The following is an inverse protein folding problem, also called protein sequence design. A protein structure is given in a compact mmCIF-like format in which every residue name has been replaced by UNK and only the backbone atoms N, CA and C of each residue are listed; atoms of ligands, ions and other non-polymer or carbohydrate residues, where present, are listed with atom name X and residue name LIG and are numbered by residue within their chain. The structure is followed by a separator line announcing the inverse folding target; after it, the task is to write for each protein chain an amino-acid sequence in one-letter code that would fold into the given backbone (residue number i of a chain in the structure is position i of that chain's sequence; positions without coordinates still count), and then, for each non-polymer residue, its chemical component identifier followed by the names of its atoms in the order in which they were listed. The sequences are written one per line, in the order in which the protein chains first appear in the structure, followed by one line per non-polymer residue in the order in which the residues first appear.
data_IF_882595320026
#
_entry.id   IF_882595320026
#
_cell.length_a   1.000
_cell.length_b   1.000
_cell.length_c   1.000
_cell.angle_alpha   90.00
_cell.angle_beta   90.00
_cell.angle_gamma   90.00
#
_symmetry.space_group_name_H-M   'P 1'
#
loop_
_entity.id
_entity.type
_entity.pdbx_description
1 polymer ?
#
# COMPACT_ATOMS: atom_id res chain seq x y z
N UNK A 1 33.88 40.50 20.14
CA UNK A 1 34.39 38.99 20.08
C UNK A 1 33.42 38.36 20.31
N UNK A 2 32.72 37.66 19.73
CA UNK A 2 31.43 36.05 20.23
C UNK A 2 32.27 35.44 19.83
N UNK A 3 33.12 34.43 20.73
CA UNK A 3 33.18 33.58 20.88
C UNK A 3 32.29 32.50 20.68
N UNK A 4 32.99 31.94 19.56
CA UNK A 4 32.57 30.58 18.25
C UNK A 4 32.69 29.40 19.14
N UNK A 5 31.96 29.64 20.46
CA UNK A 5 31.85 27.99 21.09
C UNK A 5 31.63 27.22 20.44
N UNK A 6 30.86 26.74 19.84
CA UNK A 6 30.62 25.47 18.62
C UNK A 6 31.44 24.96 17.97
N UNK A 7 32.55 25.60 17.33
CA UNK A 7 33.75 25.50 16.24
C UNK A 7 34.89 25.49 17.39
N UNK A 8 34.89 25.70 18.56
CA UNK A 8 36.28 25.26 19.53
C UNK A 8 36.32 24.25 20.13
N UNK A 9 34.61 23.69 20.55
CA UNK A 9 34.39 22.51 20.94
C UNK A 9 34.58 21.40 20.09
N UNK A 10 34.17 21.32 18.62
CA UNK A 10 34.63 20.55 17.38
C UNK A 10 35.98 20.27 17.46
N UNK A 11 37.22 21.87 17.25
CA UNK A 11 38.15 21.29 17.46
C UNK A 11 38.71 20.60 18.49
N UNK A 12 38.24 20.54 19.99
CA UNK A 12 38.75 19.83 20.87
C UNK A 12 38.21 18.04 20.97
N UNK A 13 37.09 17.99 20.27
CA UNK A 13 36.61 16.85 20.09
C UNK A 13 37.03 15.93 19.07
N UNK A 14 37.61 16.55 18.01
CA UNK A 14 38.54 16.26 16.83
C UNK A 14 39.84 16.07 17.23
N UNK A 15 40.76 16.36 18.17
CA UNK A 15 41.93 15.89 19.31
C UNK A 15 41.15 14.76 20.12
N UNK A 16 40.23 15.41 20.84
CA UNK A 16 40.21 13.91 21.68
C UNK A 16 39.45 12.39 20.71
N UNK A 17 39.02 12.54 20.27
CA UNK A 17 37.84 11.70 19.55
C UNK A 17 39.24 10.79 18.44
N UNK A 18 39.66 11.97 17.27
CA UNK A 18 40.38 11.26 15.66
C UNK A 18 41.69 11.00 16.47
N UNK A 19 42.76 11.71 17.42
CA UNK A 19 43.68 11.63 17.65
C UNK A 19 44.23 10.46 18.51
N UNK A 20 43.57 11.07 19.77
CA UNK A 20 43.79 10.24 21.10
C UNK A 20 43.17 8.78 21.49
N UNK A 21 43.72 7.53 20.61
CA UNK A 21 43.66 6.12 21.02
C UNK A 21 42.75 5.74 21.98
N UNK A 22 42.88 6.47 23.28
CA UNK A 22 42.26 6.49 24.72
C UNK A 22 40.84 6.34 24.32
N UNK A 23 40.68 7.24 23.43
CA UNK A 23 38.99 7.98 23.73
C UNK A 23 38.20 7.77 22.25
N UNK A 24 38.94 7.42 21.19
CA UNK A 24 38.47 7.01 19.86
C UNK A 24 37.63 5.90 19.72
N UNK A 25 37.28 5.10 20.69
CA UNK A 25 36.07 4.24 20.58
C UNK A 25 34.80 4.57 21.56
N UNK A 26 34.63 5.73 22.44
CA UNK A 26 33.93 6.33 22.94
C UNK A 26 32.72 6.68 22.62
N UNK A 27 32.24 6.47 23.14
CA UNK A 27 30.38 5.79 22.09
C UNK A 27 29.78 7.65 22.28
N UNK A 28 29.93 8.18 23.46
CA UNK A 28 29.49 9.15 23.75
C UNK A 28 29.87 10.32 23.11
N UNK A 29 31.39 9.57 23.03
CA UNK A 29 32.16 11.61 22.96
C UNK A 29 32.30 11.45 20.77
N UNK A 30 32.10 10.11 20.61
CA UNK A 30 31.51 10.38 18.83
C UNK A 30 29.95 10.72 18.49
N UNK A 31 29.29 10.45 19.61
CA UNK A 31 28.10 10.99 19.28
C UNK A 31 27.94 12.55 19.20
N UNK A 32 28.79 13.63 20.51
CA UNK A 32 28.90 14.60 20.98
C UNK A 32 29.79 15.62 19.71
N UNK A 33 30.84 14.61 18.84
CA UNK A 33 31.26 15.16 17.93
C UNK A 33 30.71 15.35 16.81
N UNK A 34 30.10 14.40 16.63
CA UNK A 34 28.75 14.00 15.17
C UNK A 34 27.67 15.45 15.07
N UNK A 35 26.98 15.41 16.82
CA UNK A 35 25.97 16.46 16.68
C UNK A 35 26.40 17.82 16.78
N UNK A 36 27.49 17.74 17.66
CA UNK A 36 28.01 19.04 17.60
C UNK A 36 28.00 19.84 16.31
N UNK A 37 28.67 18.72 15.58
CA UNK A 37 29.34 19.46 13.81
C UNK A 37 27.84 19.85 13.17
N UNK A 38 26.84 18.93 13.23
CA UNK A 38 25.25 18.92 12.40
C UNK A 38 25.06 20.19 12.64
N UNK A 39 25.07 20.84 13.90
CA UNK A 39 24.39 22.19 14.28
C UNK A 39 25.52 23.32 13.83
N UNK A 40 26.51 22.86 13.76
CA UNK A 40 27.50 24.31 13.74
C UNK A 40 28.20 24.38 12.25
N UNK A 41 28.75 22.95 12.21
CA UNK A 41 29.59 22.87 10.76
C UNK A 41 29.45 21.66 10.11
N UNK A 42 28.54 21.44 9.33
CA UNK A 42 27.44 21.07 8.57
C UNK A 42 28.71 19.78 7.48
N UNK A 43 29.68 20.16 7.20
CA UNK A 43 30.63 20.12 6.12
C UNK A 43 31.54 18.59 6.98
N UNK A 44 31.95 18.96 7.83
CA UNK A 44 32.66 17.68 8.50
C UNK A 44 31.69 16.75 8.99
N UNK A 45 30.61 17.00 9.18
CA UNK A 45 29.75 15.61 9.71
C UNK A 45 29.95 14.42 8.94
N UNK A 46 30.26 14.42 7.29
CA UNK A 46 30.98 13.75 6.62
C UNK A 46 31.59 12.92 6.52
N UNK A 47 33.43 13.61 6.76
CA UNK A 47 34.18 13.29 7.38
C UNK A 47 34.14 12.22 8.53
N UNK A 48 33.58 12.52 9.66
CA UNK A 48 33.05 11.81 11.38
C UNK A 48 32.77 10.88 10.82
N UNK A 49 31.82 10.73 10.23
CA UNK A 49 31.08 9.19 9.92
C UNK A 49 32.19 8.41 8.98
N UNK A 50 32.59 8.83 8.15
CA UNK A 50 33.54 7.80 7.39
C UNK A 50 34.86 7.07 7.93
N UNK A 51 34.42 8.46 9.88
CA UNK A 51 36.48 8.01 10.57
C UNK A 51 35.69 7.15 11.73
N UNK A 52 34.68 7.36 11.87
CA UNK A 52 34.07 6.98 13.26
C UNK A 52 32.96 5.75 13.00
N UNK A 53 33.18 4.51 13.92
CA UNK A 53 32.32 3.66 13.96
C UNK A 53 31.63 3.11 14.82
N UNK A 54 31.29 3.85 16.13
CA UNK A 54 31.18 3.77 17.86
C UNK A 54 30.16 4.64 17.82
N UNK A 55 28.98 5.00 17.13
CA UNK A 55 28.27 6.78 17.14
C UNK A 55 26.67 6.01 17.07
N UNK A 56 25.89 6.50 17.53
CA UNK A 56 24.58 6.23 17.58
C UNK A 56 24.18 7.13 15.89
N UNK A 57 23.40 6.22 14.93
CA UNK A 57 23.32 6.22 13.55
C UNK A 57 21.59 7.18 13.48
N UNK A 58 21.01 6.51 14.88
CA UNK A 58 19.48 6.96 14.69
C UNK A 58 19.31 8.44 15.29
N UNK A 59 20.00 8.66 16.14
CA UNK A 59 20.25 9.92 17.11
C UNK A 59 20.82 11.26 16.07
N UNK A 60 21.90 10.21 15.18
CA UNK A 60 22.37 11.79 14.50
C UNK A 60 21.50 11.75 13.19
N UNK A 61 20.78 10.90 12.63
CA UNK A 61 19.67 10.84 11.49
C UNK A 61 18.37 11.73 12.06
N UNK A 62 17.98 11.98 13.15
CA UNK A 62 16.91 12.38 14.09
C UNK A 62 17.49 13.76 13.99
N UNK A 63 18.82 14.24 14.11
CA UNK A 63 19.17 15.77 14.91
C UNK A 63 19.42 16.22 13.26
N UNK A 64 20.01 15.64 12.31
CA UNK A 64 19.99 16.22 10.65
C UNK A 64 18.81 16.31 10.07
N UNK A 65 17.86 15.97 10.72
CA UNK A 65 16.30 16.30 10.23
C UNK A 65 15.73 17.54 10.86
N UNK A 66 16.39 17.18 11.86
CA UNK A 66 15.46 18.64 13.02
C UNK A 66 16.16 19.87 12.81
N UNK A 67 17.52 20.21 12.37
CA UNK A 67 18.23 21.32 12.21
C UNK A 67 17.76 21.72 11.15
N UNK A 68 17.06 21.19 10.09
CA UNK A 68 16.54 22.31 8.59
C UNK A 68 17.47 22.34 7.49
N UNK A 69 18.52 21.74 8.14
CA UNK A 69 20.14 22.41 7.87
C UNK A 69 20.49 22.43 6.22
N UNK A 70 19.24 22.11 5.11
CA UNK A 70 19.69 21.89 3.78
C UNK A 70 18.65 22.04 3.06
N UNK A 71 18.90 23.62 2.59
CA UNK A 71 17.96 24.18 1.50
C UNK A 71 18.49 23.49 -0.23
N UNK A 72 17.55 22.70 -0.58
CA UNK A 72 17.52 23.02 -1.92
C UNK A 72 19.05 22.76 -3.02
N UNK A 73 19.52 21.68 -2.38
CA UNK A 73 20.80 21.32 -3.12
C UNK A 73 20.97 19.93 -2.90
N UNK A 74 21.34 19.15 -4.70
CA UNK A 74 21.08 17.89 -4.81
C UNK A 74 22.28 16.70 -3.93
N UNK A 75 23.52 17.14 -3.62
CA UNK A 75 24.49 16.58 -3.08
C UNK A 75 24.06 16.46 -1.67
N UNK A 76 23.16 17.17 -1.10
CA UNK A 76 22.71 16.59 0.37
C UNK A 76 22.06 15.10 0.67
N UNK A 77 21.14 14.72 -0.48
CA UNK A 77 20.69 13.97 -0.14
C UNK A 77 21.12 12.24 -0.50
N UNK A 78 22.19 12.44 -1.18
CA UNK A 78 23.69 11.82 -1.65
C UNK A 78 24.00 11.15 -0.05
N UNK A 79 24.37 11.82 0.64
CA UNK A 79 25.49 12.19 1.81
C UNK A 79 24.14 11.91 2.80
N UNK A 80 22.65 11.99 3.22
CA UNK A 80 21.71 11.99 4.04
C UNK A 80 21.32 10.20 3.81
N UNK A 81 21.11 9.49 2.09
CA UNK A 81 21.67 7.98 2.39
C UNK A 81 22.35 7.20 3.17
N UNK A 82 23.64 7.82 3.40
CA UNK A 82 24.71 7.26 3.68
C UNK A 82 24.66 7.48 4.80
N UNK A 83 24.25 7.93 5.57
CA UNK A 83 23.47 8.00 7.41
C UNK A 83 22.65 7.26 7.55
N UNK A 84 21.43 7.36 6.73
CA UNK A 84 20.15 6.38 7.37
C UNK A 84 20.39 4.87 6.40
N UNK A 85 21.19 4.81 5.71
CA UNK A 85 21.99 3.30 5.58
C UNK A 85 22.62 2.66 6.75
N UNK A 86 23.38 3.33 7.77
CA UNK A 86 24.27 3.11 8.46
C UNK A 86 23.17 3.34 9.81
N UNK A 87 22.28 3.92 10.09
CA UNK A 87 21.46 4.27 11.01
C UNK A 87 20.16 2.63 11.04
N UNK A 88 19.78 2.21 10.10
CA UNK A 88 19.02 1.35 9.18
C UNK A 88 20.10 -0.09 9.92
N UNK A 89 21.65 -0.12 9.56
CA UNK A 89 22.08 -1.74 9.53
C UNK A 89 22.14 -1.84 11.14
N UNK A 90 22.15 -0.54 12.20
CA UNK A 90 21.72 -0.93 13.66
C UNK A 90 20.17 -1.36 13.78
N UNK A 91 19.53 -0.85 13.92
CA UNK A 91 17.93 -0.94 13.90
C UNK A 91 17.13 -0.48 12.94
N UNK A 92 16.05 -1.27 12.52
CA UNK A 92 15.30 -1.08 11.48
C UNK A 92 13.77 -0.15 11.89
N UNK A 93 13.83 0.67 11.90
CA UNK A 93 12.29 1.91 12.40
C UNK A 93 11.71 2.42 10.99
N UNK A 94 10.48 3.00 11.46
CA UNK A 94 9.73 3.06 10.43
C UNK A 94 10.24 4.58 9.71
N UNK A 95 10.57 5.62 10.85
CA UNK A 95 10.92 6.97 10.28
C UNK A 95 12.32 6.63 9.59
N UNK A 96 13.44 6.24 9.76
CA UNK A 96 14.62 5.83 8.81
C UNK A 96 14.62 5.31 8.11
N UNK A 97 13.47 4.45 7.71
CA UNK A 97 13.01 3.55 6.54
C UNK A 97 12.46 4.37 5.56
N UNK A 98 11.40 5.42 5.78
CA UNK A 98 10.43 6.49 5.55
C UNK A 98 11.40 7.58 4.75
N UNK A 99 11.91 8.25 5.95
CA UNK A 99 13.27 9.09 5.06
C UNK A 99 14.42 8.88 4.41
N UNK A 100 14.55 7.21 4.28
CA UNK A 100 15.77 6.52 3.29
C UNK A 100 14.89 6.56 2.27
N UNK A 101 14.09 6.23 1.76
CA UNK A 101 12.90 5.95 0.69
C UNK A 101 12.61 7.73 0.50
N UNK A 102 12.60 8.38 1.16
CA UNK A 102 12.65 9.74 0.50
C UNK A 102 13.89 10.30 -0.06
N UNK A 103 14.73 10.23 0.56
CA UNK A 103 16.51 10.43 0.29
C UNK A 103 17.09 10.19 -1.24
N UNK A 104 16.29 9.04 -1.48
CA UNK A 104 16.71 8.08 -2.71
C UNK A 104 16.19 8.99 -3.86
N UNK A 105 14.62 9.28 -3.59
CA UNK A 105 13.62 9.83 -4.40
C UNK A 105 14.59 11.20 -4.75
N UNK A 106 14.58 11.82 -4.14
CA UNK A 106 15.48 13.52 -4.11
C UNK A 106 16.82 13.28 -5.29
N UNK A 107 17.43 12.00 -5.36
CA UNK A 107 18.36 11.94 -5.87
C UNK A 107 18.25 11.15 -7.24
N UNK A 108 17.10 10.72 -7.34
CA UNK A 108 16.73 9.94 -8.73
C UNK A 108 17.59 8.99 -8.70
N UNK A 109 17.85 8.50 -7.80
CA UNK A 109 18.19 6.69 -7.42
C UNK A 109 17.02 5.60 -7.31
N UNK A 110 16.52 5.43 -8.16
CA UNK A 110 15.44 4.49 -8.46
C UNK A 110 15.79 3.47 -8.48
N UNK A 111 17.17 2.60 -8.81
CA UNK A 111 17.72 1.63 -8.62
C UNK A 111 17.58 0.83 -6.95
N UNK A 112 18.10 1.76 -6.13
CA UNK A 112 17.99 1.32 -4.80
C UNK A 112 16.90 1.25 -4.36
N UNK A 113 16.15 2.14 -4.68
CA UNK A 113 14.30 2.34 -4.22
C UNK A 113 14.02 1.30 -4.37
N UNK A 114 14.34 0.81 -5.55
CA UNK A 114 13.32 -1.12 -6.16
C UNK A 114 14.40 -1.82 -5.25
N UNK A 115 15.91 -2.05 -5.09
CA UNK A 115 16.05 -3.17 -3.95
C UNK A 115 15.78 -2.79 -2.89
N UNK A 116 15.41 -1.65 -2.10
CA UNK A 116 15.02 -1.34 -0.70
C UNK A 116 13.66 -1.72 -0.75
N UNK A 117 12.53 -1.87 -1.18
CA UNK A 117 11.41 -2.25 -1.34
C UNK A 117 11.33 -3.85 -1.75
N UNK A 118 12.48 -4.35 -1.94
CA UNK A 118 12.78 -5.90 -1.88
C UNK A 118 13.20 -6.51 -0.61
N UNK A 119 13.86 -5.84 0.07
CA UNK A 119 14.24 -5.91 1.54
C UNK A 119 13.16 -5.78 2.36
N UNK A 120 13.33 -6.66 3.49
CA UNK A 120 12.44 -5.96 4.65
C UNK A 120 12.58 -4.90 5.20
N UNK A 121 11.65 -4.10 5.03
CA UNK A 121 11.57 -2.49 5.85
C UNK A 121 10.21 -2.38 6.58
N UNK A 122 10.08 -0.97 7.33
CA UNK A 122 8.87 -0.46 7.63
C UNK A 122 8.92 0.83 7.79
N UNK A 123 9.08 1.64 6.55
CA UNK A 123 8.91 2.28 6.14
C UNK A 123 7.22 2.52 6.07
N UNK A 124 6.91 4.25 6.69
CA UNK A 124 5.64 4.60 6.34
C UNK A 124 5.65 6.23 5.52
N UNK A 125 4.70 5.48 4.59
CA UNK A 125 4.82 6.74 3.88
C UNK A 125 3.40 7.26 3.56
N UNK A 126 2.40 6.92 4.34
CA UNK A 126 1.24 7.64 4.44
C UNK A 126 1.10 8.91 5.22
N UNK A 127 2.37 9.65 6.06
CA UNK A 127 2.30 10.89 6.35
C UNK A 127 2.56 11.47 5.12
N UNK A 128 1.48 13.17 6.06
CA UNK A 128 1.55 14.24 4.65
C UNK A 128 2.50 15.12 4.08
N UNK A 129 3.14 14.56 5.24
CA UNK A 129 4.81 14.92 4.90
C UNK A 129 5.76 14.74 3.60
N UNK A 130 5.06 13.43 3.32
CA UNK A 130 5.62 12.73 2.41
C UNK A 130 5.07 12.27 0.90
N UNK A 131 3.80 12.95 1.17
CA UNK A 131 3.23 12.65 0.21
C UNK A 131 3.14 13.48 -0.91
N UNK A 132 3.94 13.98 -1.11
CA UNK A 132 4.55 15.00 -2.23
C UNK A 132 5.60 14.59 -3.19
N UNK A 133 6.05 13.09 -3.36
CA UNK A 133 7.20 12.68 -4.11
C UNK A 133 6.58 12.68 -5.82
N UNK A 134 7.03 12.97 -6.47
CA UNK A 134 7.12 13.08 -8.09
C UNK A 134 6.32 11.36 -8.39
N UNK A 135 5.70 11.01 -9.01
CA UNK A 135 4.42 10.08 -9.49
C UNK A 135 5.91 9.13 -10.52
N UNK A 136 7.28 9.09 -10.78
CA UNK A 136 8.04 8.29 -10.61
C UNK A 136 8.45 7.15 -9.57
N UNK A 137 8.53 8.06 -8.65
CA UNK A 137 8.73 7.04 -7.07
C UNK A 137 7.54 6.11 -6.60
N UNK A 138 6.95 6.38 -7.28
CA UNK A 138 5.46 5.16 -7.45
C UNK A 138 5.94 3.87 -6.28
N UNK A 139 6.57 3.27 -6.54
CA UNK A 139 7.42 1.71 -6.19
C UNK A 139 7.34 2.03 -4.49
N UNK A 140 7.68 3.24 -4.00
CA UNK A 140 7.64 3.80 -2.45
C UNK A 140 6.57 3.53 -1.97
N UNK A 141 5.58 4.23 -2.34
CA UNK A 141 3.92 4.64 -1.51
C UNK A 141 3.43 2.79 -1.05
N UNK A 142 3.74 1.55 -2.12
CA UNK A 142 3.46 0.38 -2.03
C UNK A 142 3.63 -0.03 -0.55
N UNK A 143 4.07 0.17 0.50
CA UNK A 143 4.39 0.04 1.48
C UNK A 143 3.72 -0.46 2.60
N UNK A 144 2.34 -0.80 2.51
CA UNK A 144 1.70 -1.46 2.59
C UNK A 144 0.51 -3.07 2.27
N UNK A 145 0.44 -3.75 3.27
CA UNK A 145 0.36 -5.10 3.49
C UNK A 145 -0.60 -5.96 2.22
N UNK A 146 -1.39 -5.05 1.94
CA UNK A 146 -2.16 -5.08 0.61
C UNK A 146 -2.27 -4.57 -0.90
N UNK A 147 -1.78 -3.88 -1.08
CA UNK A 147 -1.14 -2.92 -2.15
C UNK A 147 0.17 -3.56 -2.82
N UNK A 148 0.93 -4.44 -2.27
CA UNK A 148 2.14 -4.95 -2.50
C UNK A 148 2.09 -5.63 -3.49
N UNK A 149 0.91 -6.96 -3.23
CA UNK A 149 0.51 -7.89 -4.08
C UNK A 149 0.15 -7.51 -5.70
N UNK A 150 -0.33 -6.48 -5.37
CA UNK A 150 -0.71 -5.93 -7.23
C UNK A 150 -0.08 -5.44 -7.73
N UNK A 151 0.73 -4.50 -7.15
CA UNK A 151 2.05 -3.91 -8.07
C UNK A 151 3.21 -4.87 -8.54
N UNK A 152 3.97 -6.04 -7.43
CA UNK A 152 4.55 -6.98 -7.56
C UNK A 152 3.94 -7.81 -8.82
N UNK A 153 2.41 -8.38 -8.87
CA UNK A 153 2.31 -9.19 -10.20
C UNK A 153 2.11 -8.45 -11.63
N UNK A 154 2.72 -7.06 -11.45
CA UNK A 154 1.93 -6.19 -13.07
C UNK A 154 3.04 -5.81 -13.36
N UNK A 155 4.18 -5.25 -12.72
CA UNK A 155 5.66 -4.58 -13.16
C UNK A 155 4.80 -3.05 -13.66
N UNK A 156 4.41 -2.69 -12.96
CA UNK A 156 4.04 -1.08 -13.48
C UNK A 156 3.12 -0.59 -12.97
N UNK A 157 3.34 1.30 -12.47
CA UNK A 157 2.56 2.06 -11.58
C UNK A 157 0.76 2.06 -11.76
N UNK A 158 0.09 1.79 -10.35
CA UNK A 158 -0.59 2.56 -10.55
C UNK A 158 -1.34 3.43 -9.05
N UNK A 159 -1.68 4.64 -9.41
CA UNK A 159 -1.93 5.54 -8.49
C UNK A 159 -3.58 5.91 -8.38
N UNK A 160 -4.64 5.50 -9.16
CA UNK A 160 -5.70 5.41 -9.79
C UNK A 160 -6.64 4.38 -9.90
N UNK A 161 -7.43 4.17 -9.47
CA UNK A 161 -8.39 3.06 -9.89
C UNK A 161 -8.92 2.84 -11.70
N UNK A 162 -8.40 4.30 -12.40
CA UNK A 162 -8.59 4.48 -13.54
C UNK A 162 -7.05 3.86 -14.39
N UNK A 163 -6.34 3.66 -13.50
CA UNK A 163 -5.18 3.50 -14.19
C UNK A 163 -5.02 1.25 -13.65
N UNK A 164 -5.95 1.15 -13.02
CA UNK A 164 -6.11 0.02 -13.19
C UNK A 164 -6.51 -1.44 -13.89
N UNK A 165 -7.46 -0.40 -14.53
CA UNK A 165 -8.05 -0.91 -15.96
C UNK A 165 -7.04 -1.42 -17.37
N UNK A 166 -6.27 -0.19 -16.93
CA UNK A 166 -5.16 -0.26 -18.32
C UNK A 166 -4.08 -1.35 -17.97
N UNK A 167 -3.89 -1.68 -16.46
CA UNK A 167 -3.12 -2.73 -16.09
C UNK A 167 -3.50 -4.06 -16.45
N UNK A 168 -4.63 -4.08 -16.44
CA UNK A 168 -6.22 -5.40 -16.55
C UNK A 168 -5.64 -5.57 -18.23
N UNK A 169 -6.09 -4.80 -18.71
CA UNK A 169 -5.53 -4.62 -20.33
C UNK A 169 -4.67 -5.35 -20.89
N UNK A 170 -3.64 -4.95 -20.45
CA UNK A 170 -2.19 -5.37 -20.54
C UNK A 170 -1.84 -6.48 -19.83
N UNK A 171 -2.27 -7.10 -19.17
CA UNK A 171 -1.68 -8.34 -18.20
C UNK A 171 -2.40 -9.77 -18.94
N UNK A 172 -3.08 -9.54 -19.92
CA UNK A 172 -3.64 -10.64 -20.00
C UNK A 172 -4.82 -11.59 -19.26
N UNK A 173 -5.30 -10.95 -19.01
CA UNK A 173 -6.19 -11.79 -17.94
C UNK A 173 -5.70 -12.78 -16.85
N UNK A 174 -4.80 -12.43 -15.37
CA UNK A 174 -4.19 -13.16 -14.73
C UNK A 174 -5.65 -13.00 -13.91
N UNK A 175 -5.25 -14.26 -13.20
CA UNK A 175 -6.39 -14.62 -11.83
C UNK A 175 -5.90 -13.80 -10.93
N UNK A 176 -5.16 -13.64 -10.17
CA UNK A 176 -4.60 -12.91 -8.76
C UNK A 176 -4.50 -11.54 -9.30
N UNK A 177 -4.91 -11.04 -10.24
CA UNK A 177 -5.24 -9.39 -10.50
C UNK A 177 -6.22 -9.12 -10.93
N UNK A 178 -7.19 -10.36 -11.43
CA UNK A 178 -8.75 -9.82 -11.23
C UNK A 178 -9.50 -10.23 -10.04
N UNK A 179 -9.00 -11.17 -9.35
CA UNK A 179 -9.17 -11.34 -7.88
C UNK A 179 -8.97 -9.78 -6.78
N UNK A 180 -7.89 -9.84 -6.74
CA UNK A 180 -7.03 -8.34 -6.03
C UNK A 180 -8.23 -7.34 -6.83
N UNK A 181 -8.66 -6.87 -7.69
CA UNK A 181 -9.34 -5.67 -8.29
C UNK A 181 -10.81 -5.97 -7.69
N UNK A 182 -11.20 -7.07 -8.03
CA UNK A 182 -12.58 -7.69 -7.41
C UNK A 182 -12.91 -7.14 -5.75
N UNK A 183 -11.89 -7.33 -5.45
CA UNK A 183 -12.05 -7.42 -4.34
C UNK A 183 -11.72 -5.44 -3.64
N UNK A 184 -11.34 -4.42 -4.60
CA UNK A 184 -11.22 -3.07 -4.43
C UNK A 184 -12.35 -2.31 -4.92
N UNK A 185 -13.16 -2.89 -5.98
CA UNK A 185 -14.04 -3.01 -6.10
C UNK A 185 -15.61 -2.95 -5.22
N UNK A 186 -15.45 -4.23 -4.47
CA UNK A 186 -16.47 -4.66 -3.71
C UNK A 186 -15.89 -3.33 -2.07
N UNK A 187 -14.61 -3.35 -1.34
CA UNK A 187 -14.32 -2.27 -0.91
C UNK A 187 -14.89 -0.60 -1.05
N UNK A 188 -14.81 -0.52 -2.42
CA UNK A 188 -15.49 0.80 -3.06
C UNK A 188 -17.17 0.90 -2.95
N UNK A 189 -17.35 0.24 -3.03
CA UNK A 189 -18.70 -0.33 -3.24
C UNK A 189 -19.11 0.21 -4.79
N UNK A 190 -18.38 0.23 -5.62
CA UNK A 190 -18.17 0.30 -7.06
C UNK A 190 -18.17 -0.93 -7.41
N UNK A 191 -20.26 -1.42 -7.41
CA UNK A 191 -20.37 -2.41 -8.72
C UNK A 191 -20.83 -1.98 -10.08
N UNK A 192 -20.66 -1.08 -10.63
CA UNK A 192 -20.88 -1.02 -12.35
C UNK A 192 -19.27 -1.36 -12.59
N UNK A 193 -18.39 -1.14 -12.25
CA UNK A 193 -17.04 -1.51 -12.71
C UNK A 193 -16.83 -2.64 -12.16
N UNK A 194 -16.98 -3.29 -11.27
CA UNK A 194 -17.13 -4.92 -10.71
C UNK A 194 -17.96 -5.94 -11.67
N UNK A 195 -18.75 -5.02 -12.25
CA UNK A 195 -19.80 -5.96 -13.08
C UNK A 195 -19.28 -6.12 -14.58
N UNK A 196 -18.46 -4.27 -15.20
CA UNK A 196 -17.88 -5.05 -16.52
C UNK A 196 -16.12 -6.03 -16.27
N UNK A 197 -15.75 -6.11 -15.17
CA UNK A 197 -14.61 -6.30 -14.85
C UNK A 197 -14.64 -7.96 -15.18
N UNK A 198 -15.95 -8.34 -13.97
CA UNK A 198 -16.50 -9.86 -13.97
C UNK A 198 -16.48 -10.06 -15.70
N UNK A 199 -17.48 -9.73 -16.22
CA UNK A 199 -18.07 -9.66 -18.25
C UNK A 199 -16.38 -9.53 -18.63
N UNK A 200 -15.18 -8.82 -18.64
CA UNK A 200 -14.22 -8.74 -19.44
C UNK A 200 -13.48 -9.93 -19.14
N UNK A 201 -13.44 -10.57 -17.88
CA UNK A 201 -12.20 -11.22 -17.78
C UNK A 201 -12.72 -12.44 -16.71
N UNK A 202 -12.67 -13.30 -17.17
CA UNK A 202 -13.31 -14.18 -16.18
C UNK A 202 -12.34 -15.30 -15.72
N UNK A 203 -11.10 -15.27 -15.58
CA UNK A 203 -9.83 -16.35 -14.59
C UNK A 203 -10.17 -15.61 -13.62
N UNK A 204 -10.46 -15.62 -12.47
CA UNK A 204 -10.61 -15.53 -11.00
C UNK A 204 -11.67 -16.44 -10.21
N UNK A 205 -11.27 -16.62 -9.23
CA UNK A 205 -12.30 -17.91 -8.04
C UNK A 205 -13.69 -16.71 -7.82
N UNK A 206 -14.23 -17.08 -8.95
CA UNK A 206 -15.77 -16.77 -9.35
C UNK A 206 -16.65 -16.79 -7.94
N UNK A 207 -16.76 -18.03 -7.43
CA UNK A 207 -17.55 -18.96 -6.06
C UNK A 207 -17.33 -18.24 -4.91
N UNK A 208 -15.95 -18.13 -4.56
CA UNK A 208 -15.19 -17.65 -3.42
C UNK A 208 -15.49 -16.28 -3.57
N UNK A 209 -15.26 -15.56 -4.79
CA UNK A 209 -15.76 -13.97 -4.52
C UNK A 209 -17.10 -14.02 -4.67
N UNK A 210 -17.87 -14.54 -5.10
CA UNK A 210 -19.94 -14.40 -4.85
C UNK A 210 -19.64 -14.96 -3.17
N UNK A 211 -19.45 -15.92 -2.77
CA UNK A 211 -19.73 -16.02 -1.29
C UNK A 211 -19.06 -15.12 -0.37
N UNK A 212 -18.20 -14.44 -0.51
CA UNK A 212 -17.58 -13.22 0.70
C UNK A 212 -19.02 -12.11 0.06
N UNK A 213 -19.49 -11.83 -0.84
CA UNK A 213 -20.21 -10.87 -1.64
C UNK A 213 -21.45 -11.07 -1.12
N UNK A 214 -22.22 -12.05 -0.85
CA UNK A 214 -23.44 -12.75 -0.53
C UNK A 214 -24.19 -11.90 0.97
N UNK A 215 -23.22 -11.72 1.54
CA UNK A 215 -24.00 -11.35 2.74
C UNK A 215 -23.29 -9.79 2.90
N UNK A 216 -23.29 -9.16 1.99
CA UNK A 216 -22.75 -7.53 1.98
C UNK A 216 -24.02 -7.01 2.37
N UNK A 217 -23.89 -5.91 3.26
CA UNK A 217 -24.84 -4.97 3.35
C UNK A 217 -25.56 -4.48 2.14
N UNK A 218 -25.06 -3.93 1.39
CA UNK A 218 -25.47 -3.07 -0.16
C UNK A 218 -26.20 -4.68 -1.03
N UNK A 219 -27.49 -4.45 -1.31
CA UNK A 219 -28.43 -4.91 -1.91
C UNK A 219 -27.54 -4.93 -3.82
N UNK A 220 -26.70 -3.90 -4.00
CA UNK A 220 -26.05 -3.57 -5.32
C UNK A 220 -25.32 -4.42 -5.36
N UNK A 221 -24.31 -5.21 -4.30
CA UNK A 221 -23.21 -5.94 -4.34
C UNK A 221 -23.65 -7.24 -4.07
N UNK A 222 -24.84 -7.35 -3.46
CA UNK A 222 -25.64 -9.21 -3.59
C UNK A 222 -26.08 -9.46 -4.36
N UNK A 223 -26.89 -8.23 -5.32
CA UNK A 223 -26.86 -8.68 -6.77
C UNK A 223 -25.85 -9.20 -7.61
N UNK A 224 -24.68 -8.44 -7.78
CA UNK A 224 -23.52 -9.28 -8.42
C UNK A 224 -23.16 -10.33 -8.10
N UNK A 225 -23.14 -10.72 -6.67
CA UNK A 225 -22.95 -11.89 -6.05
C UNK A 225 -23.95 -13.14 -7.10
N UNK A 226 -25.52 -12.73 -6.97
CA UNK A 226 -26.51 -13.62 -7.36
C UNK A 226 -25.86 -13.65 -9.19
N UNK A 227 -25.61 -12.78 -9.87
CA UNK A 227 -25.26 -12.51 -11.26
C UNK A 227 -23.83 -13.75 -11.55
N UNK A 228 -22.84 -13.42 -10.58
CA UNK A 228 -21.76 -14.38 -11.00
C UNK A 228 -22.15 -16.06 -10.36
N UNK A 229 -23.09 -16.24 -9.72
CA UNK A 229 -23.92 -17.82 -9.38
C UNK A 229 -24.72 -18.02 -10.78
N UNK A 230 -25.43 -16.91 -11.38
CA UNK A 230 -25.69 -17.71 -12.80
C UNK A 230 -24.89 -17.67 -13.94
N UNK A 231 -23.75 -16.45 -13.44
CA UNK A 231 -22.63 -16.82 -14.75
C UNK A 231 -22.40 -18.87 -14.14
N UNK A 232 -21.49 -18.80 -13.37
CA UNK A 232 -21.12 -20.17 -13.07
C UNK A 232 -21.97 -21.49 -12.67
N UNK A 233 -23.64 -21.15 -13.69
CA UNK A 233 -24.51 -22.34 -13.76
C UNK A 233 -24.86 -22.67 -12.15
N UNK A 234 -24.87 -21.82 -10.95
CA UNK A 234 -25.52 -22.27 -9.56
C UNK A 234 -26.50 -22.26 -9.49
N UNK A 235 -27.53 -21.77 -10.19
CA UNK A 235 -28.93 -21.61 -10.53
C UNK A 235 -29.85 -21.40 -8.77
N UNK A 236 -29.64 -22.34 -8.29
CA UNK A 236 -30.13 -22.71 -7.08
C UNK A 236 -29.30 -21.20 -6.04
N UNK A 237 -28.33 -20.72 -5.89
CA UNK A 237 -28.08 -20.50 -5.22
C UNK A 237 -28.17 -18.61 -5.90
N UNK A 238 -28.24 -18.35 -6.83
CA UNK A 238 -28.78 -16.85 -7.39
C UNK A 238 -30.38 -16.93 -7.31
N UNK A 239 -31.15 -18.24 -7.37
CA UNK A 239 -32.99 -17.77 -7.20
C UNK A 239 -32.74 -17.38 -5.62
N UNK A 240 -31.92 -18.41 -4.58
CA UNK A 240 -32.24 -18.01 -3.24
C UNK A 240 -31.50 -16.68 -2.84
N UNK A 241 -31.03 -15.94 -3.49
CA UNK A 241 -30.23 -14.53 -3.45
C UNK A 241 -31.74 -13.50 -3.88
N UNK A 242 -32.13 -13.80 -5.07
CA UNK A 242 -32.83 -12.69 -5.76
C UNK A 242 -34.23 -12.94 -5.34
N UNK A 243 -34.50 -14.20 -4.15
CA UNK A 243 -35.42 -14.28 -3.30
C UNK A 243 -35.35 -13.79 -2.06
N UNK A 244 -34.61 -13.80 -1.32
CA UNK A 244 -34.23 -12.89 -0.06
C UNK A 244 -34.09 -11.50 -0.52
N UNK A 245 -33.95 -10.94 -1.67
CA UNK A 245 -33.44 -9.23 -2.26
C UNK A 245 -34.87 -8.80 -2.77
N UNK A 246 -35.95 -9.67 -2.78
CA UNK A 246 -36.97 -9.61 -3.52
C UNK A 246 -36.96 -8.76 -4.88
N UNK A 247 -35.80 -9.36 -5.54
CA UNK A 247 -35.81 -9.27 -7.68
C UNK A 247 -36.11 -10.54 -7.83
N UNK A 248 -37.42 -10.39 -7.86
CA UNK A 248 -38.34 -11.37 -8.59
C UNK A 248 -38.59 -11.40 -9.77
N UNK A 249 -37.99 -10.30 -10.78
CA UNK A 249 -37.77 -9.80 -12.05
C UNK A 249 -36.39 -11.20 -12.40
N UNK A 250 -35.32 -10.93 -11.72
CA UNK A 250 -34.34 -11.38 -11.92
C UNK A 250 -34.24 -12.97 -11.52
N UNK A 251 -35.03 -13.23 -10.43
CA UNK A 251 -35.35 -14.74 -10.33
C UNK A 251 -35.79 -15.61 -11.59
N UNK A 252 -37.32 -14.46 -11.69
CA UNK A 252 -37.73 -15.46 -12.90
C UNK A 252 -36.69 -15.75 -14.18
N UNK A 253 -35.74 -14.59 -14.42
CA UNK A 253 -35.04 -14.55 -16.03
C UNK A 253 -33.91 -15.56 -15.26
N UNK A 254 -33.45 -15.63 -14.28
CA UNK A 254 -32.77 -16.67 -14.32
C UNK A 254 -33.00 -18.30 -13.58
N UNK A 255 -34.36 -18.32 -13.67
CA UNK A 255 -35.18 -19.87 -13.68
C UNK A 255 -35.33 -20.13 -15.29
N UNK A 256 -36.12 -19.53 -16.30
CA UNK A 256 -35.56 -19.08 -17.42
C UNK A 256 -34.59 -19.72 -18.14
N UNK A 257 -33.39 -19.48 -17.30
CA UNK A 257 -32.40 -19.41 -18.06
C UNK A 257 -31.67 -20.91 -18.01
N UNK A 258 -31.62 -21.52 -16.52
CA UNK A 258 -31.25 -22.98 -16.27
C UNK A 258 -32.38 -24.15 -17.04
N UNK A 259 -33.13 -23.56 -17.34
CA UNK A 259 -33.85 -24.61 -18.40
C UNK A 259 -34.47 -26.12 -17.22
N UNK A 260 -34.30 -25.95 -16.15
CA UNK A 260 -34.51 -26.78 -15.35
C UNK A 260 -35.81 -26.76 -14.45
N UNK A 261 -36.82 -27.45 -14.94
CA UNK A 261 -38.01 -27.57 -14.64
C UNK A 261 -38.68 -28.07 -13.04
N UNK A 262 -37.67 -28.14 -12.04
CA UNK A 262 -37.47 -28.59 -10.56
C UNK A 262 -37.48 -26.75 -10.01
N UNK A 263 -36.75 -26.26 -11.02
CA UNK A 263 -36.26 -25.02 -9.98
C UNK A 263 -37.64 -24.16 -10.68
N UNK A 264 -37.78 -24.35 -11.46
CA UNK A 264 -39.07 -23.49 -11.98
C UNK A 264 -40.59 -23.75 -10.69
N UNK A 265 -40.70 -24.81 -11.02
CA UNK A 265 -41.75 -25.13 -9.93
C UNK A 265 -41.61 -25.03 -8.55
N UNK A 266 -40.34 -25.09 -8.16
CA UNK A 266 -40.14 -24.60 -6.27
C UNK A 266 -40.29 -23.16 -6.79
N UNK A 267 -39.67 -22.26 -7.98
CA UNK A 267 -39.67 -20.76 -7.75
C UNK A 267 -41.69 -20.22 -8.00
N UNK A 268 -42.11 -20.79 -8.86
CA UNK A 268 -43.71 -20.95 -8.66
C UNK A 268 -44.49 -21.03 -7.18
N UNK A 269 -44.27 -22.34 -6.63
CA UNK A 269 -44.59 -22.45 -5.22
C UNK A 269 -44.39 -22.01 -4.19
N UNK A 270 -43.08 -20.88 -4.37
CA UNK A 270 -43.00 -19.57 -3.86
C UNK A 270 -43.73 -18.55 -3.83
N UNK A 271 -44.08 -18.45 -5.48
CA UNK A 271 -44.97 -17.17 -5.44
C UNK A 271 -46.15 -17.33 -5.06
N UNK A 272 -46.86 -18.49 -5.23
CA UNK A 272 -48.09 -18.96 -4.84
C UNK A 272 -48.21 -19.02 -3.12
N UNK A 273 -47.17 -19.19 -2.53
CA UNK A 273 -47.33 -19.11 -1.18
C UNK A 273 -47.42 -17.38 -0.40
N UNK A 274 -46.17 -16.37 -1.25
CA UNK A 274 -46.30 -15.35 -1.34
C UNK A 274 -47.58 -14.61 -1.44
N UNK A 275 -48.48 -15.04 -2.64
CA UNK A 275 -49.53 -14.00 -2.70
C UNK A 275 -50.35 -14.56 -1.28
N UNK A 276 -51.21 -13.21 -1.11
CA UNK A 276 -52.34 -13.72 0.14
C UNK A 276 -53.11 -13.97 -0.55
N UNK A 277 -53.68 -14.80 0.58
CA UNK A 277 -55.05 -15.70 -0.14
C UNK A 277 -56.34 -14.58 -0.18
N UNK A 278 -56.10 -13.77 -1.46
CA UNK A 278 -57.14 -12.31 -1.46
C UNK A 278 -58.10 -12.59 -2.80
N UNK A 279 -58.35 -13.54 -3.12
CA UNK A 279 -59.26 -13.93 -3.68
C UNK A 279 -59.88 -15.23 -3.50
N UNK A 280 -60.62 -15.42 -2.00
CA UNK A 280 -62.01 -16.16 -2.22
C UNK A 280 -63.49 -15.16 -2.21
N UNK A 281 -63.70 -14.56 -3.28
CA UNK A 281 -65.13 -13.87 -3.82
C UNK A 281 -65.72 -14.80 -3.93
N UNK A 282 -66.80 -15.80 -3.03
CA UNK A 282 -67.53 -16.62 -3.94
C UNK A 282 -68.47 -15.79 -4.76
N UNK A 283 -68.68 -16.47 -5.89
CA UNK A 283 -69.98 -16.72 -6.56
C UNK A 283 -71.41 -15.88 -6.13
#
# INVERSE_FOLDING_TARGET
MTADLPHELIELLEKIVLHNSAFSGNFNLQNILILTAIKADPFRVMDYINRLDNFDGHAVGEMAIEAQLYGTNSNVYHDLVRYLLMARQKTKEPKVDSELVYAYAEIDRLGDIEEFVLMPNVANLYDENYMKLPKSYLPLYLTGPKEFLLAQICGLNIIKVDDLEEVMRKSNNVSAVNEALNEIYVEEEDYDRLRESIDLHDKFDQLGLAQKIEKHEFLEIRHVAAYIYKQAGRWKQSIALSKMDNLYKDAMETTSQSDDRELAEELLVYFIDQVPNSVSTPY
#
